data_IF_911162183311
#
_entry.id   IF_911162183311
#
_cell.length_a   1.000
_cell.length_b   1.000
_cell.length_c   1.000
_cell.angle_alpha   90.00
_cell.angle_beta   90.00
_cell.angle_gamma   90.00
#
_symmetry.space_group_name_H-M   'P 1'
#
loop_
_entity.id
_entity.type
_entity.pdbx_description
1 polymer ?
#
# COMPACT_ATOMS: atom_id res chain seq x y z
N UNK A 1 -21.35 0.06 0.58
CA UNK A 1 -21.59 -1.58 1.06
C UNK A 1 -20.31 -1.79 0.95
N UNK A 2 -19.69 -3.13 1.61
CA UNK A 2 -18.89 -4.17 1.97
C UNK A 2 -18.59 -5.23 1.46
N UNK A 3 -17.98 -5.93 0.51
CA UNK A 3 -18.08 -6.60 -0.50
C UNK A 3 -16.40 -7.85 0.27
N UNK A 4 -16.63 -8.93 0.78
CA UNK A 4 -16.02 -9.99 0.75
C UNK A 4 -15.74 -10.44 -1.24
N UNK A 5 -14.59 -10.39 -0.97
CA UNK A 5 -13.80 -11.35 -1.88
C UNK A 5 -12.83 -12.28 -1.79
N UNK A 6 -12.77 -13.60 -2.61
CA UNK A 6 -11.82 -14.83 -2.11
C UNK A 6 -11.03 -14.36 -3.54
N UNK A 7 -9.51 -14.37 -3.20
CA UNK A 7 -8.70 -14.44 -4.64
C UNK A 7 -7.64 -15.20 -3.79
N UNK A 8 -7.42 -16.06 -2.93
CA UNK A 8 -6.19 -17.13 -2.55
C UNK A 8 -6.01 -17.82 -3.68
N UNK A 9 -7.41 -18.25 -4.45
CA UNK A 9 -6.42 -19.13 -5.91
C UNK A 9 -5.78 -18.14 -7.02
N UNK A 10 -5.30 -17.11 -6.63
CA UNK A 10 -4.71 -16.41 -8.05
C UNK A 10 -3.09 -16.18 -7.57
N UNK A 11 -2.41 -17.06 -8.71
CA UNK A 11 -0.70 -17.15 -8.52
C UNK A 11 -0.55 -16.10 -8.07
N UNK A 12 -0.77 -14.62 -9.13
CA UNK A 12 -0.09 -13.81 -9.05
C UNK A 12 0.21 -13.13 -7.03
N UNK A 13 -0.98 -13.54 -6.41
CA UNK A 13 -1.34 -12.90 -4.94
C UNK A 13 -1.19 -14.18 -3.87
N UNK A 14 -0.20 -14.19 -3.56
CA UNK A 14 -0.16 -14.75 -2.26
C UNK A 14 -0.30 -14.44 -1.24
N UNK A 15 -1.12 -15.28 -0.34
CA UNK A 15 -1.87 -14.57 1.26
C UNK A 15 -1.31 -15.82 2.41
N UNK A 16 -1.09 -15.14 3.41
CA UNK A 16 -0.46 -15.79 4.64
C UNK A 16 -1.36 -17.02 4.81
N UNK A 17 -1.01 -18.12 5.60
CA UNK A 17 -1.98 -19.04 5.82
C UNK A 17 -3.62 -19.03 6.37
N UNK A 18 -2.95 -17.75 7.85
CA UNK A 18 -3.92 -17.16 9.01
C UNK A 18 -4.82 -16.35 8.32
N UNK A 19 -4.14 -16.02 7.50
CA UNK A 19 -5.86 -14.60 6.26
C UNK A 19 -6.79 -14.91 6.05
N UNK A 20 -8.23 -14.97 6.87
CA UNK A 20 -9.49 -16.16 6.45
C UNK A 20 -10.30 -15.35 5.24
N UNK A 21 -9.93 -13.92 5.14
CA UNK A 21 -10.71 -13.29 3.96
C UNK A 21 -9.52 -12.30 2.71
N UNK A 22 -8.83 -12.36 1.85
CA UNK A 22 -7.93 -11.87 1.20
C UNK A 22 -8.06 -10.26 0.65
N UNK A 23 -9.60 -10.33 0.43
CA UNK A 23 -10.24 -8.50 0.01
C UNK A 23 -11.28 -8.11 0.29
N UNK A 24 -11.11 -6.88 0.56
CA UNK A 24 -12.25 -5.89 0.98
C UNK A 24 -12.68 -5.33 0.28
N UNK A 25 -13.76 -4.97 -0.87
CA UNK A 25 -13.89 -4.20 -1.36
C UNK A 25 -15.05 -3.21 -0.87
N UNK A 26 -14.79 -1.96 -1.17
CA UNK A 26 -15.90 -0.71 -0.90
C UNK A 26 -16.25 0.04 -1.97
N UNK A 27 -17.67 0.16 -2.35
CA UNK A 27 -17.91 0.94 -3.19
C UNK A 27 -18.34 1.90 -3.13
N UNK A 28 -17.73 3.56 -3.63
CA UNK A 28 -18.53 4.74 -3.18
C UNK A 28 -19.11 4.75 -4.79
N UNK A 29 -20.46 5.40 -4.80
CA UNK A 29 -21.21 5.98 -5.82
C UNK A 29 -21.07 7.56 -6.58
N UNK A 30 -20.00 8.46 -5.13
CA UNK A 30 -19.93 9.29 -5.50
C UNK A 30 -18.74 9.60 -6.70
N UNK A 31 -18.58 10.36 -7.98
CA UNK A 31 -17.47 10.65 -8.36
C UNK A 31 -16.23 11.19 -8.12
N UNK A 32 -15.16 10.91 -8.10
CA UNK A 32 -14.03 11.44 -7.65
C UNK A 32 -13.52 13.06 -7.98
N UNK A 33 -13.45 13.86 -6.85
CA UNK A 33 -13.52 15.28 -7.31
C UNK A 33 -12.11 16.15 -7.72
N UNK A 34 -12.10 16.64 -8.77
CA UNK A 34 -10.80 17.10 -9.15
C UNK A 34 -10.67 18.69 -8.39
N UNK A 35 -9.79 19.17 -8.08
CA UNK A 35 -9.08 19.89 -7.72
C UNK A 35 -9.00 21.15 -8.63
N UNK A 36 -9.66 22.17 -8.69
CA UNK A 36 -9.60 23.13 -9.76
C UNK A 36 -7.98 23.29 -9.84
N UNK A 37 -7.90 23.58 -11.32
CA UNK A 37 -6.05 24.10 -11.72
C UNK A 37 -5.26 22.56 -11.08
N UNK A 38 -5.38 21.56 -11.06
CA UNK A 38 -5.12 20.43 -10.64
C UNK A 38 -4.47 19.39 -12.28
N UNK A 39 -3.68 18.45 -12.14
CA UNK A 39 -3.08 17.61 -12.67
C UNK A 39 -3.92 16.80 -13.35
N UNK A 40 -4.93 16.30 -12.35
CA UNK A 40 -5.89 15.19 -13.14
C UNK A 40 -6.71 15.09 -14.16
N UNK A 41 -6.95 14.47 -14.63
CA UNK A 41 -7.98 14.40 -15.49
C UNK A 41 -9.18 13.87 -14.65
N UNK A 42 -10.52 14.51 -15.47
CA UNK A 42 -12.29 14.27 -14.55
C UNK A 42 -12.11 12.92 -15.54
N UNK A 43 -12.08 12.09 -14.19
CA UNK A 43 -12.79 10.28 -14.60
C UNK A 43 -13.95 10.37 -13.98
N UNK A 44 -14.93 8.82 -14.74
CA UNK A 44 -16.17 8.51 -13.72
C UNK A 44 -16.03 7.89 -12.80
N UNK A 45 -14.94 6.72 -12.61
CA UNK A 45 -14.04 6.21 -11.70
C UNK A 45 -12.75 5.63 -11.29
N UNK A 46 -12.34 5.82 -10.57
CA UNK A 46 -11.23 5.59 -9.85
C UNK A 46 -11.32 3.84 -8.65
N UNK A 47 -10.00 3.71 -8.20
CA UNK A 47 -9.88 2.27 -7.63
C UNK A 47 -8.54 2.92 -7.08
N UNK A 48 -8.88 2.77 -5.57
CA UNK A 48 -7.60 2.95 -4.60
C UNK A 48 -7.61 1.45 -3.69
N UNK A 49 -6.37 0.95 -3.40
CA UNK A 49 -5.90 -0.40 -3.07
C UNK A 49 -5.50 -0.09 -2.02
N UNK A 50 -5.62 -0.59 -0.83
CA UNK A 50 -4.88 -0.36 0.45
C UNK A 50 -4.51 -2.13 0.86
N UNK A 51 -3.23 -2.19 0.58
CA UNK A 51 -2.64 -3.36 0.88
C UNK A 51 -1.50 -3.35 2.19
N UNK A 52 -1.12 -4.73 2.96
CA UNK A 52 -0.26 -4.84 3.79
C UNK A 52 0.58 -6.12 3.13
N UNK A 53 1.18 -6.35 2.70
CA UNK A 53 2.41 -6.53 2.20
C UNK A 53 3.84 -6.58 2.98
N UNK A 54 4.36 -8.10 2.83
CA UNK A 54 5.76 -8.06 3.80
C UNK A 54 6.81 -7.64 3.10
N UNK A 55 6.87 -7.26 1.81
CA UNK A 55 7.48 -7.09 1.04
C UNK A 55 8.09 -4.96 1.82
N UNK A 56 6.81 -4.47 2.34
CA UNK A 56 7.44 -3.59 3.17
C UNK A 56 8.79 -3.71 4.03
N UNK A 57 9.22 -4.58 4.24
CA UNK A 57 10.69 -4.82 5.34
C UNK A 57 11.64 -4.51 4.19
N UNK A 58 11.81 -4.25 2.57
CA UNK A 58 12.89 -3.73 1.82
C UNK A 58 12.78 -2.29 2.00
N UNK A 59 11.70 -1.80 2.55
CA UNK A 59 12.15 0.00 2.81
C UNK A 59 12.28 0.05 3.74
N UNK A 60 12.32 -0.44 4.93
CA UNK A 60 12.97 -0.34 6.15
C UNK A 60 14.36 -1.02 6.24
N UNK A 61 14.96 -2.09 5.52
CA UNK A 61 16.09 -2.47 5.65
C UNK A 61 16.89 -1.69 4.95
N UNK A 62 16.50 -0.34 4.16
CA UNK A 62 16.88 0.33 3.07
C UNK A 62 17.42 1.60 3.72
N UNK A 63 16.61 1.89 4.98
CA UNK A 63 16.78 2.77 5.97
C UNK A 63 17.32 2.42 7.26
N UNK A 64 17.63 1.58 7.78
CA UNK A 64 18.30 0.96 8.43
C UNK A 64 19.91 0.75 8.37
N UNK A 65 20.19 0.03 6.58
CA UNK A 65 21.15 0.31 6.04
C UNK A 65 22.51 2.01 5.60
N UNK A 66 21.04 2.79 5.81
CA UNK A 66 21.87 4.13 5.80
C UNK A 66 21.89 4.77 7.54
N UNK A 67 20.91 4.23 8.40
CA UNK A 67 21.47 4.25 9.91
C UNK A 67 22.57 4.04 10.37
N UNK A 68 22.67 2.85 9.90
CA UNK A 68 23.97 1.87 10.79
C UNK A 68 25.00 2.83 9.79
N UNK A 69 25.12 3.06 8.71
CA UNK A 69 26.32 3.54 7.95
C UNK A 69 26.85 5.45 8.57
N UNK A 70 25.44 5.66 9.18
CA UNK A 70 26.18 7.02 10.20
C UNK A 70 26.83 6.54 11.35
N UNK A 71 25.85 5.61 11.56
CA UNK A 71 25.90 5.37 13.29
C UNK A 71 27.34 4.89 13.53
N UNK A 72 27.59 4.45 12.71
CA UNK A 72 28.65 3.80 12.60
C UNK A 72 30.39 4.49 13.13
N UNK A 73 29.93 5.59 12.17
CA UNK A 73 30.83 7.10 12.20
C UNK A 73 30.28 8.17 13.28
N UNK A 74 29.62 7.83 14.33
CA UNK A 74 28.57 8.59 15.37
C UNK A 74 28.32 9.86 14.38
N UNK A 75 27.95 9.94 13.27
CA UNK A 75 27.61 11.25 12.47
C UNK A 75 26.00 11.74 13.33
N UNK A 76 26.42 13.09 13.59
CA UNK A 76 25.02 13.59 14.10
C UNK A 76 24.92 12.66 15.89
N UNK A 77 25.53 12.40 16.21
CA UNK A 77 25.03 11.71 17.52
C UNK A 77 25.82 12.49 18.85
N UNK A 78 25.78 13.88 18.69
CA UNK A 78 26.22 14.69 19.55
C UNK A 78 25.74 15.10 20.88
#
# INVERSE_FOLDING_TARGET
>A
MMFKCDLRHQQDHQFVDWCTNGLKCSINYQRPIIVPGGNLANVKRAVCMISNSTSVVEVFSRVDHKFDLMYTKRAFVH
#
